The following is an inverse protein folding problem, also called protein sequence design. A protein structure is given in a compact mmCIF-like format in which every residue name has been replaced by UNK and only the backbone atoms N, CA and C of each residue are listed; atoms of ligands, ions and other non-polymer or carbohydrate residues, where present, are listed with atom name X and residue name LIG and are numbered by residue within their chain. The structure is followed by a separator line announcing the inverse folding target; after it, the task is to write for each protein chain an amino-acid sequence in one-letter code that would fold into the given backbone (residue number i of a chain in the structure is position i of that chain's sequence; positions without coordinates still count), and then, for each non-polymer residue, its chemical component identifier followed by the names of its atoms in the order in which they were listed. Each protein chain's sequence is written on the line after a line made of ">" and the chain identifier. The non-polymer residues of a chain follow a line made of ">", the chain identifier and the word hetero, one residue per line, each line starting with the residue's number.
data_IF_054652930365
#
_entry.id   IF_054652930365
#
_cell.length_a   1.000
_cell.length_b   1.000
_cell.length_c   1.000
_cell.angle_alpha   90.00
_cell.angle_beta   90.00
_cell.angle_gamma   90.00
#
_symmetry.space_group_name_H-M   'P 1'
#
loop_
_entity.id
_entity.type
_entity.pdbx_description
1 polymer ?
#
# COMPACT_ATOMS: atom_id res chain seq x y z
N UNK A 1 -3.62 3.89 18.28
CA UNK A 1 -2.61 3.28 17.29
C UNK A 1 -1.49 5.20 17.35
N UNK A 2 -0.68 4.60 17.85
CA UNK A 2 0.66 5.55 17.73
C UNK A 2 0.92 6.07 16.12
N UNK A 3 1.01 4.84 15.29
CA UNK A 3 1.15 5.23 13.58
C UNK A 3 0.36 5.74 13.03
N UNK A 4 -0.97 5.56 13.24
CA UNK A 4 -2.00 6.43 12.75
C UNK A 4 -2.00 7.91 12.99
N UNK A 5 -1.72 8.26 14.06
CA UNK A 5 -1.56 9.44 15.04
C UNK A 5 -0.48 9.72 14.22
N UNK A 6 0.78 9.12 14.11
CA UNK A 6 1.75 9.76 13.43
C UNK A 6 1.97 10.53 12.17
N UNK A 7 0.98 9.44 11.42
CA UNK A 7 0.69 9.56 9.55
C UNK A 7 -0.40 11.06 9.38
N UNK A 8 -1.26 11.23 10.67
CA UNK A 8 -2.44 12.14 10.53
C UNK A 8 -3.54 11.51 9.45
N UNK A 9 -3.83 10.08 9.62
CA UNK A 9 -4.98 9.69 8.82
C UNK A 9 -6.09 10.05 9.83
N UNK A 10 -6.83 10.50 8.78
CA UNK A 10 -8.79 11.01 9.12
C UNK A 10 -9.40 9.28 9.20
N UNK A 11 -9.22 8.54 8.01
CA UNK A 11 -9.99 7.69 7.63
C UNK A 11 -10.22 6.40 8.97
N UNK A 12 -11.21 5.79 8.90
CA UNK A 12 -11.26 4.12 9.63
C UNK A 12 -9.99 3.16 9.27
N UNK A 13 -8.66 3.07 9.98
CA UNK A 13 -7.95 2.24 9.95
C UNK A 13 -7.88 1.03 10.92
N UNK A 14 -8.00 0.24 10.25
CA UNK A 14 -8.22 -1.21 10.94
C UNK A 14 -7.13 -2.05 10.70
N UNK A 15 -7.17 -2.78 11.19
CA UNK A 15 -5.74 -4.03 11.32
C UNK A 15 -6.37 -5.07 11.63
N UNK A 16 -5.48 -6.56 11.14
CA UNK A 16 -6.22 -8.02 10.92
C UNK A 16 -5.96 -8.28 12.52
N UNK A 17 -4.85 -7.58 13.13
CA UNK A 17 -4.52 -7.86 14.66
C UNK A 17 -3.60 -9.36 14.32
N UNK A 18 -3.75 -10.26 15.25
CA UNK A 18 -3.47 -11.55 15.05
C UNK A 18 -3.72 -12.67 14.20
N UNK A 19 -5.23 -12.22 13.77
CA UNK A 19 -6.28 -13.36 12.83
C UNK A 19 -5.58 -13.40 11.41
N UNK A 20 -6.58 -14.62 10.94
CA UNK A 20 -6.13 -15.21 9.78
C UNK A 20 -6.32 -14.24 8.50
N UNK A 21 -7.26 -13.21 8.44
CA UNK A 21 -8.19 -12.85 7.64
C UNK A 21 -7.17 -12.28 6.38
N UNK A 22 -5.69 -11.97 6.44
CA UNK A 22 -4.46 -11.62 5.08
C UNK A 22 -4.45 -13.01 4.60
N UNK A 23 -4.24 -14.06 5.54
CA UNK A 23 -4.08 -15.50 4.63
C UNK A 23 -5.30 -15.93 4.16
N UNK A 24 -6.82 -16.07 4.72
CA UNK A 24 -7.79 -16.42 3.69
C UNK A 24 -7.94 -15.64 2.75
N UNK A 25 -7.66 -14.31 2.06
CA UNK A 25 -7.24 -13.40 1.16
C UNK A 25 -5.94 -13.74 0.13
N UNK A 26 -4.98 -14.44 0.67
CA UNK A 26 -4.09 -14.87 0.01
C UNK A 26 -2.89 -13.57 -0.45
N UNK A 27 -2.86 -12.64 1.02
CA UNK A 27 -1.92 -11.67 0.69
C UNK A 27 -0.90 -11.76 1.54
N UNK A 28 -1.15 -12.51 2.79
CA UNK A 28 -0.39 -12.67 3.77
C UNK A 28 0.16 -14.29 3.64
N UNK A 29 1.68 -14.94 3.82
CA UNK A 29 2.12 -16.59 3.74
C UNK A 29 2.75 -16.73 5.32
N UNK A 30 3.34 -18.12 5.20
CA UNK A 30 4.08 -18.45 5.57
C UNK A 30 5.17 -19.17 5.07
N UNK A 31 6.39 -18.89 5.24
CA UNK A 31 7.47 -19.65 4.80
C UNK A 31 7.46 -21.08 4.25
N UNK A 32 6.49 -22.16 4.75
CA UNK A 32 6.69 -23.21 4.96
C UNK A 32 5.54 -24.30 3.91
N UNK A 33 4.94 -23.20 3.46
CA UNK A 33 3.24 -23.29 3.05
C UNK A 33 3.43 -22.58 1.37
N UNK A 34 2.56 -23.41 1.01
CA UNK A 34 2.67 -23.28 -0.98
C UNK A 34 1.95 -21.72 -0.60
N UNK A 35 2.57 -20.86 -1.22
CA UNK A 35 1.94 -19.53 -2.20
C UNK A 35 0.89 -19.75 -3.31
N UNK A 36 -0.19 -19.42 -2.82
CA UNK A 36 -1.27 -18.89 -4.58
C UNK A 36 -1.61 -17.92 -4.03
N UNK A 37 -0.99 -16.52 -5.09
CA UNK A 37 -1.33 -15.17 -5.45
C UNK A 37 -1.39 -15.17 -6.95
N UNK A 38 -2.03 -14.05 -7.00
CA UNK A 38 -2.73 -13.43 -8.56
C UNK A 38 -3.01 -14.87 -8.87
N UNK A 39 -3.62 -15.30 -8.57
CA UNK A 39 -4.60 -16.52 -9.55
C UNK A 39 -3.67 -17.38 -10.05
N UNK A 40 -2.16 -17.87 -9.33
CA UNK A 40 -1.55 -18.66 -9.77
C UNK A 40 -0.69 -19.30 -8.57
N UNK A 41 -0.28 -20.37 -8.54
CA UNK A 41 1.16 -20.87 -7.26
C UNK A 41 2.31 -20.09 -7.69
N UNK A 42 2.96 -19.99 -6.53
CA UNK A 42 4.01 -19.04 -6.38
C UNK A 42 5.24 -19.75 -5.48
N UNK A 43 6.24 -19.20 -6.13
CA UNK A 43 7.46 -19.50 -4.78
C UNK A 43 7.19 -18.45 -3.68
N UNK A 44 8.00 -18.43 -2.52
CA UNK A 44 7.76 -17.82 -1.69
C UNK A 44 8.50 -16.51 -1.44
N UNK A 45 8.12 -15.24 -2.21
CA UNK A 45 9.35 -14.31 -2.14
C UNK A 45 8.91 -13.48 -1.10
N UNK A 46 8.45 -13.02 0.05
CA UNK A 46 8.22 -12.72 1.07
C UNK A 46 7.08 -12.87 1.92
N UNK A 47 6.69 -12.50 3.29
CA UNK A 47 5.61 -12.21 4.16
C UNK A 47 4.30 -12.06 3.82
N UNK A 48 4.23 -10.77 3.44
CA UNK A 48 3.02 -9.68 2.73
C UNK A 48 3.27 -9.60 1.88
N UNK A 49 2.56 -9.58 0.61
CA UNK A 49 2.09 -9.01 -1.05
C UNK A 49 0.73 -8.11 -1.27
N UNK A 50 1.17 -6.87 -2.11
CA UNK A 50 -0.44 -5.92 -1.70
C UNK A 50 -1.71 -6.83 -2.44
N UNK A 51 -2.85 -6.61 -1.87
CA UNK A 51 -3.78 -6.77 -2.43
C UNK A 51 -5.00 -5.76 -1.85
N UNK A 52 -6.17 -5.57 -2.76
CA UNK A 52 -6.89 -4.74 -2.70
C UNK A 52 -8.37 -5.43 -3.11
N UNK A 53 -8.98 -5.56 -1.94
CA UNK A 53 -10.59 -6.49 -1.64
C UNK A 53 -11.68 -5.29 -1.71
N UNK A 54 -13.05 -5.73 -2.65
CA UNK A 54 -14.36 -5.00 -2.11
C UNK A 54 -15.33 -6.25 -1.51
N UNK A 55 -15.88 -5.95 -0.20
CA UNK A 55 -16.73 -6.35 0.61
C UNK A 55 -18.30 -5.65 0.03
N UNK A 56 -19.71 -6.27 -0.28
CA UNK A 56 -20.59 -5.70 -0.19
C UNK A 56 -21.73 -6.27 1.21
N UNK A 57 -21.73 -5.80 2.16
CA UNK A 57 -23.28 -6.38 3.10
C UNK A 57 -24.45 -6.02 2.62
N UNK A 58 -24.78 -7.54 2.33
CA UNK A 58 -26.66 -7.53 1.82
C UNK A 58 -27.05 -6.97 3.11
N UNK A 59 -28.75 -6.85 3.19
CA UNK A 59 -29.48 -6.09 4.00
C UNK A 59 -29.98 -7.55 5.07
N UNK A 60 -29.48 -8.38 4.56
CA UNK A 60 -30.31 -10.09 5.67
C UNK A 60 -28.40 -10.02 6.56
N UNK A 61 -27.74 -9.32 6.42
CA UNK A 61 -26.51 -9.69 6.82
C UNK A 61 -24.89 -10.28 6.21
N UNK A 62 -25.30 -10.42 4.85
CA UNK A 62 -24.68 -11.55 4.07
C UNK A 62 -23.22 -10.63 3.41
N UNK A 63 -21.70 -11.10 3.87
CA UNK A 63 -20.86 -10.37 3.49
C UNK A 63 -20.58 -11.05 1.72
N UNK A 64 -20.61 -10.13 0.93
CA UNK A 64 -20.14 -11.25 -0.46
C UNK A 64 -18.75 -10.38 -0.77
N UNK A 65 -17.76 -10.79 -0.98
CA UNK A 65 -16.11 -10.43 -1.87
C UNK A 65 -16.24 -10.24 -3.03
N UNK A 66 -16.79 -9.03 -3.64
CA UNK A 66 -17.32 -8.81 -4.67
C UNK A 66 -16.25 -8.30 -5.87
N UNK A 67 -15.19 -8.08 -5.86
CA UNK A 67 -13.54 -7.89 -6.20
C UNK A 67 -12.35 -8.39 -5.54
N UNK A 68 -11.53 -8.98 -6.27
CA UNK A 68 -10.34 -8.58 -5.74
C UNK A 68 -9.50 -8.18 -6.56
N UNK A 69 -8.30 -7.42 -6.41
CA UNK A 69 -7.14 -7.47 -7.42
C UNK A 69 -5.20 -7.66 -6.65
N UNK A 70 -4.13 -8.13 -7.09
CA UNK A 70 -3.33 -8.43 -6.76
C UNK A 70 -2.15 -8.11 -7.47
N UNK A 71 -0.71 -7.62 -7.21
CA UNK A 71 0.16 -7.00 -7.15
C UNK A 71 -0.06 -6.15 -8.39
N UNK A 72 0.32 -5.57 -9.33
CA UNK A 72 0.10 -4.66 -10.01
C UNK A 72 -1.02 -3.84 -10.33
N UNK A 73 -2.53 -5.03 -10.10
CA UNK A 73 -3.18 -4.27 -10.44
C UNK A 73 -3.86 -3.45 -9.04
N UNK A 74 -3.53 -3.20 -7.78
CA UNK A 74 -3.09 -2.53 -6.61
C UNK A 74 -2.88 -1.09 -7.00
N UNK A 75 -2.10 -0.89 -8.20
CA UNK A 75 -1.77 0.43 -8.59
C UNK A 75 -2.35 1.66 -9.00
N UNK A 76 -3.67 1.22 -9.53
CA UNK A 76 -4.83 1.82 -9.46
C UNK A 76 -5.36 2.40 -8.35
N UNK A 77 -4.81 1.90 -7.47
CA UNK A 77 -4.97 2.95 -5.75
C UNK A 77 -3.98 4.46 -5.76
N UNK A 78 -3.15 4.19 -6.37
CA UNK A 78 -2.18 4.54 -6.79
C UNK A 78 -1.49 5.29 -7.91
N UNK A 79 -2.32 6.51 -7.91
CA UNK A 79 -1.85 6.86 -9.34
C UNK A 79 -0.27 7.77 -9.57
N UNK A 80 0.43 8.11 -8.24
CA UNK A 80 1.40 8.41 -8.50
C UNK A 80 2.86 7.70 -9.49
N UNK A 81 2.50 6.22 -9.59
CA UNK A 81 3.39 5.48 -10.20
C UNK A 81 3.13 5.42 -11.76
N UNK A 82 1.63 5.83 -12.21
CA UNK A 82 1.43 6.28 -13.49
C UNK A 82 2.31 8.03 -13.59
N UNK A 83 1.97 8.69 -13.14
CA UNK A 83 2.49 9.84 -12.93
C UNK A 83 4.03 9.98 -13.19
N UNK A 84 4.89 9.19 -12.55
CA UNK A 84 6.35 8.89 -12.45
C UNK A 84 6.53 8.08 -13.93
N UNK A 85 6.24 7.08 -14.35
CA UNK A 85 6.04 6.54 -15.32
C UNK A 85 5.88 7.62 -16.65
N UNK A 86 5.65 8.79 -16.78
CA UNK A 86 5.49 9.40 -17.47
C UNK A 86 6.51 10.54 -17.49
N UNK A 87 7.20 10.86 -16.71
CA UNK A 87 8.64 11.52 -16.56
C UNK A 87 9.25 10.95 -17.13
N UNK A 88 10.60 11.73 -17.84
CA UNK A 88 11.79 11.41 -17.88
C UNK A 88 12.49 10.14 -17.54
N UNK A 89 12.52 10.47 -15.95
CA UNK A 89 13.93 9.37 -15.39
C UNK A 89 12.47 7.81 -14.68
N UNK A 90 11.46 8.38 -14.90
CA UNK A 90 10.53 7.09 -14.64
C UNK A 90 10.22 6.87 -13.52
N UNK A 91 10.33 5.93 -12.70
CA UNK A 91 9.95 5.44 -11.44
C UNK A 91 11.31 6.03 -10.01
N UNK A 92 12.68 6.12 -11.20
CA UNK A 92 13.93 5.97 -10.69
C UNK A 92 14.12 5.48 -9.73
N UNK A 93 13.80 3.99 -9.91
CA UNK A 93 13.82 3.18 -9.00
C UNK A 93 15.73 2.27 -9.00
N UNK A 94 16.36 3.36 -8.75
CA UNK A 94 18.18 3.32 -8.62
C UNK A 94 18.96 2.63 -7.79
N UNK A 95 18.76 2.26 -6.88
CA UNK A 95 18.63 1.76 -5.74
C UNK A 95 19.47 0.23 -5.28
N UNK A 96 19.68 -0.04 -4.42
CA UNK A 96 20.45 -1.11 -4.31
C UNK A 96 19.39 -2.14 -4.56
N UNK A 97 17.99 -2.53 -4.33
CA UNK A 97 17.02 -3.07 -4.48
C UNK A 97 16.54 -3.32 -6.49
N UNK A 98 16.65 -2.13 -6.58
CA UNK A 98 15.99 -1.81 -8.04
C UNK A 98 14.25 -1.83 -8.04
N UNK A 99 14.26 -1.59 -6.88
CA UNK A 99 12.05 -1.13 -6.57
C UNK A 99 11.92 0.26 -6.16
N UNK A 100 11.25 0.31 -5.90
CA UNK A 100 10.02 1.03 -5.36
C UNK A 100 10.84 1.56 -4.20
N UNK A 101 11.22 -0.09 -3.31
CA UNK A 101 11.66 0.39 -1.61
C UNK A 101 13.03 1.09 -1.44
N UNK A 102 13.64 1.47 -2.47
CA UNK A 102 14.79 2.08 -2.63
C UNK A 102 14.44 3.89 -2.22
N UNK A 103 13.31 4.26 -2.55
CA UNK A 103 13.31 5.84 -1.86
C UNK A 103 12.03 6.02 -1.53
N UNK A 104 11.00 5.15 -1.82
CA UNK A 104 9.73 5.91 -1.23
C UNK A 104 9.89 5.55 0.66
N UNK A 105 9.19 6.60 0.76
CA UNK A 105 9.45 6.47 2.33
C UNK A 105 8.37 7.08 3.38
N UNK A 106 7.81 7.11 4.15
CA UNK A 106 6.92 7.83 4.99
C UNK A 106 7.14 9.70 5.21
N UNK A 107 5.84 10.02 4.77
CA UNK A 107 5.98 11.46 4.62
C UNK A 107 7.25 12.04 5.88
N UNK A 108 7.39 11.91 6.89
CA UNK A 108 8.24 11.99 7.98
C UNK A 108 9.69 11.90 7.68
N UNK A 109 10.06 11.22 6.73
CA UNK A 109 11.05 10.22 6.77
C UNK A 109 12.45 11.14 5.58
N UNK A 110 11.81 11.69 4.35
CA UNK A 110 12.55 12.58 3.62
C UNK A 110 13.12 13.67 4.29
N UNK A 111 14.41 13.69 3.61
CA UNK A 111 15.59 15.14 4.23
C UNK A 111 14.76 16.66 4.01
N UNK A 112 14.78 17.34 4.71
CA UNK A 112 14.16 18.45 4.10
C UNK A 112 12.33 18.17 5.26
N UNK A 113 11.73 17.76 5.72
CA UNK A 113 10.20 17.57 6.42
C UNK A 113 10.28 18.59 6.89
N UNK A 114 8.96 19.16 6.19
CA UNK A 114 7.99 20.48 6.50
C UNK A 114 9.11 21.88 6.61
N UNK A 115 9.62 22.53 5.37
CA UNK A 115 9.39 23.72 5.16
C UNK A 115 8.06 24.18 5.51
N UNK A 116 8.32 25.02 6.54
CA UNK A 116 6.81 25.97 6.97
C UNK A 116 6.39 26.73 5.55
N UNK A 117 5.32 26.60 4.72
CA UNK A 117 5.02 27.15 3.54
C UNK A 117 5.56 29.09 4.46
N UNK A 118 6.32 29.45 3.29
CA UNK A 118 6.59 30.39 4.04
C UNK A 118 5.61 31.67 2.70
N UNK A 119 4.29 32.03 3.32
CA UNK A 119 3.68 32.99 3.40
C UNK A 119 3.75 34.42 3.97
N UNK A 120 5.09 34.52 3.41
CA UNK A 120 5.75 36.32 3.96
C UNK A 120 4.39 37.50 3.18
N UNK A 121 3.55 37.35 4.13
CA UNK A 121 2.77 38.56 4.04
C UNK A 121 3.20 39.65 4.00
N UNK A 122 3.70 40.29 2.83
CA UNK A 122 4.16 41.41 2.36
C UNK A 122 2.82 42.62 2.98
N UNK A 123 2.93 42.99 3.88
CA UNK A 123 2.82 44.15 4.21
C UNK A 123 3.32 45.68 3.85
N UNK A 124 2.19 46.13 2.76
CA UNK A 124 2.47 47.37 2.28
C UNK A 124 0.93 48.32 2.21
#
# INVERSE_FOLDING_TARGET
>A
MAFRARMGWDFDWVSAGDGDFNYDFHVSFRQDEPVYYNYADRDFECEDLPGMSVFRKAADGTIYHTYSVFSRGTELASGVFQLLDMTPNGRNETGPNGDLTDWVKHHDKYDGGASSCGCGGKTA
#
